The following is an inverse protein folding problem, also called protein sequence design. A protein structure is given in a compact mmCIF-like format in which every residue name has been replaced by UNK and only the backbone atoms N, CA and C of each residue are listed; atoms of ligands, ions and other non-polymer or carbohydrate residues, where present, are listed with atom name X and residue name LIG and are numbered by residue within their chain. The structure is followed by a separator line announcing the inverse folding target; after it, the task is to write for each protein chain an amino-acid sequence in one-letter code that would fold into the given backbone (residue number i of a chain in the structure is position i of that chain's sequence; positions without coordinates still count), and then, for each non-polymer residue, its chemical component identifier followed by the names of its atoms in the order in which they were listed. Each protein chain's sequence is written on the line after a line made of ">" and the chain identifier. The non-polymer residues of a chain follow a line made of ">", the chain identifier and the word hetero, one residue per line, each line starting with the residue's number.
data_IF_573952079481
#
_entry.id   IF_573952079481
#
_cell.length_a   1.000
_cell.length_b   1.000
_cell.length_c   1.000
_cell.angle_alpha   90.00
_cell.angle_beta   90.00
_cell.angle_gamma   90.00
#
_symmetry.space_group_name_H-M   'P 1'
#
loop_
_entity.id
_entity.type
_entity.pdbx_description
1 polymer ?
#
# COMPACT_ATOMS: atom_id res chain seq x y z
N UNK A 1 41.23 27.57 -8.26
CA UNK A 1 41.53 26.32 -7.35
C UNK A 1 40.25 25.76 -6.65
N UNK A 2 38.65 26.24 -7.20
CA UNK A 2 37.54 25.91 -6.90
C UNK A 2 36.78 25.23 -7.45
N UNK A 3 37.53 24.80 -9.00
CA UNK A 3 36.86 23.95 -9.75
C UNK A 3 36.86 22.41 -9.45
N UNK A 4 38.03 21.93 -8.78
CA UNK A 4 38.59 20.43 -8.68
C UNK A 4 37.48 19.95 -7.79
N UNK A 5 37.16 20.58 -6.85
CA UNK A 5 35.90 19.77 -5.59
C UNK A 5 34.86 19.33 -6.28
N UNK A 6 34.22 19.97 -7.07
CA UNK A 6 32.78 19.86 -7.56
C UNK A 6 32.38 18.11 -8.94
N UNK A 7 33.88 18.29 -9.33
CA UNK A 7 34.21 17.00 -10.27
C UNK A 7 34.37 15.81 -9.18
N UNK A 8 34.71 15.63 -7.78
CA UNK A 8 34.86 14.58 -7.57
C UNK A 8 33.63 13.88 -6.68
N UNK A 9 33.05 14.95 -6.22
CA UNK A 9 31.47 14.60 -5.74
C UNK A 9 30.62 13.82 -6.69
N UNK A 10 30.81 14.54 -8.43
CA UNK A 10 29.75 13.96 -9.21
C UNK A 10 30.32 12.66 -9.17
N UNK A 11 31.95 11.95 -9.68
CA UNK A 11 32.21 10.63 -9.83
C UNK A 11 32.16 9.99 -9.12
N UNK A 12 31.91 10.34 -7.76
CA UNK A 12 31.53 9.47 -6.54
C UNK A 12 30.30 8.77 -6.90
N UNK A 13 28.84 9.62 -6.56
CA UNK A 13 28.00 9.54 -6.83
C UNK A 13 27.99 8.35 -8.20
N UNK A 14 28.88 8.18 -9.52
CA UNK A 14 28.21 7.46 -10.30
C UNK A 14 29.25 6.15 -10.70
N UNK A 15 30.00 6.31 -9.57
CA UNK A 15 30.64 4.69 -9.28
C UNK A 15 30.04 3.49 -8.62
N UNK A 16 28.91 4.23 -7.74
CA UNK A 16 28.01 3.59 -7.01
C UNK A 16 26.66 2.62 -7.54
N UNK A 17 26.39 3.25 -8.84
CA UNK A 17 25.24 3.08 -10.17
C UNK A 17 26.03 1.54 -10.92
N UNK A 18 26.95 1.14 -10.87
CA UNK A 18 28.14 -0.21 -11.74
C UNK A 18 28.07 -1.05 -10.48
N UNK A 19 27.76 -0.79 -9.67
CA UNK A 19 28.51 -2.93 -8.76
C UNK A 19 27.52 -3.35 -7.83
N UNK A 20 26.12 -4.41 -8.90
CA UNK A 20 25.35 -5.14 -8.48
C UNK A 20 24.25 -4.70 -9.05
N UNK A 21 23.55 -5.23 -10.24
CA UNK A 21 22.38 -5.27 -10.37
C UNK A 21 21.09 -5.61 -9.30
N UNK A 22 21.00 -5.01 -8.12
CA UNK A 22 19.90 -4.97 -7.58
C UNK A 22 19.33 -3.99 -8.03
N UNK A 23 17.91 -4.31 -8.36
CA UNK A 23 17.02 -3.20 -8.81
C UNK A 23 16.29 -2.90 -7.08
N UNK A 24 17.15 -2.04 -6.27
CA UNK A 24 16.25 -1.76 -5.39
C UNK A 24 14.72 -1.30 -5.87
N UNK A 25 14.11 -2.79 -5.93
CA UNK A 25 12.54 -2.75 -6.20
C UNK A 25 12.26 -1.90 -4.28
N UNK A 26 11.74 -0.94 -4.58
CA UNK A 26 11.22 0.05 -3.37
C UNK A 26 9.82 -0.85 -2.79
N UNK A 27 10.39 -1.79 -1.75
CA UNK A 27 8.68 -2.22 -1.57
C UNK A 27 7.88 -1.73 -1.26
N UNK A 28 6.84 -1.06 -2.32
CA UNK A 28 6.06 -0.32 -1.73
C UNK A 28 5.22 -0.75 -0.89
N UNK A 29 5.91 -0.35 0.54
CA UNK A 29 5.36 -1.14 1.68
C UNK A 29 4.43 -0.18 1.92
N UNK A 30 3.10 -0.50 1.85
CA UNK A 30 1.91 0.66 1.64
C UNK A 30 1.45 1.09 3.29
N UNK A 31 2.11 2.18 3.98
CA UNK A 31 1.66 2.42 5.33
C UNK A 31 0.77 3.69 4.97
N UNK A 32 -0.48 2.97 6.01
CA UNK A 32 -1.66 4.50 6.32
C UNK A 32 -1.39 4.29 7.67
N UNK A 33 -1.69 5.87 8.02
CA UNK A 33 -2.18 6.91 9.27
C UNK A 33 -3.27 6.75 9.99
N UNK A 34 -3.40 5.90 10.60
CA UNK A 34 -4.82 6.58 11.74
C UNK A 34 -4.25 7.27 12.72
N UNK A 35 -5.63 7.66 13.35
CA UNK A 35 -5.48 8.54 14.58
C UNK A 35 -4.51 8.54 15.43
N UNK A 36 -3.80 7.56 15.99
CA UNK A 36 -3.01 7.17 16.61
C UNK A 36 -2.23 6.48 16.73
N UNK A 37 -1.56 5.52 15.64
CA UNK A 37 -0.75 4.37 15.02
C UNK A 37 -0.46 4.22 13.44
N UNK A 38 0.14 4.02 13.29
CA UNK A 38 0.62 3.48 11.70
C UNK A 38 0.04 2.07 11.36
N UNK A 39 -0.12 1.72 10.39
CA UNK A 39 -0.72 0.40 10.17
C UNK A 39 -0.28 0.17 8.50
N UNK A 40 0.34 -1.04 8.36
CA UNK A 40 0.76 -1.93 7.27
C UNK A 40 0.69 -2.83 6.70
N UNK A 41 1.50 -3.05 5.52
CA UNK A 41 1.41 -4.64 4.99
C UNK A 41 2.59 -5.14 5.10
N UNK A 42 2.71 -6.16 6.16
CA UNK A 42 4.40 -7.14 6.09
C UNK A 42 5.37 -7.09 4.67
N UNK A 43 6.26 -6.15 5.26
CA UNK A 43 6.91 -6.06 3.50
C UNK A 43 7.37 -7.79 3.44
N UNK A 44 7.63 -8.51 4.44
CA UNK A 44 8.11 -9.84 4.35
C UNK A 44 6.98 -11.35 4.24
N UNK A 45 6.00 -10.51 5.05
CA UNK A 45 4.79 -11.45 4.73
C UNK A 45 3.06 -11.28 3.94
N UNK A 46 3.22 -10.61 2.97
CA UNK A 46 2.15 -10.44 2.58
C UNK A 46 0.37 -10.82 2.63
N UNK A 47 0.30 -11.82 3.29
CA UNK A 47 -0.55 -12.27 4.37
C UNK A 47 -1.23 -11.84 6.09
N UNK A 48 0.10 -10.83 6.21
CA UNK A 48 0.11 -10.29 7.55
C UNK A 48 -0.25 -8.58 7.20
N UNK A 49 -0.89 -7.83 8.40
CA UNK A 49 -0.67 -6.66 8.66
C UNK A 49 0.14 -6.15 10.48
N UNK A 50 0.72 -5.34 10.23
CA UNK A 50 1.67 -4.86 11.19
C UNK A 50 1.12 -3.65 11.50
N UNK A 51 1.11 -3.17 12.74
CA UNK A 51 0.70 -2.32 13.66
C UNK A 51 2.05 -1.15 14.23
N UNK A 52 2.51 -0.17 14.40
CA UNK A 52 3.06 0.66 15.25
C UNK A 52 2.26 2.06 15.74
N UNK A 53 2.61 1.84 17.29
CA UNK A 53 2.43 3.19 18.38
C UNK A 53 3.50 4.19 18.50
N UNK A 54 4.23 3.75 17.62
CA UNK A 54 5.96 4.93 17.87
C UNK A 54 6.42 5.44 16.58
N UNK A 55 5.70 5.79 15.78
CA UNK A 55 6.45 6.54 14.31
C UNK A 55 6.84 5.56 14.03
N UNK A 56 6.17 4.39 13.74
CA UNK A 56 7.26 3.27 13.23
C UNK A 56 8.70 2.78 13.28
N UNK A 57 8.53 3.00 14.73
CA UNK A 57 10.03 2.91 15.14
C UNK A 57 10.38 1.33 15.44
N UNK A 58 8.90 0.62 16.04
CA UNK A 58 8.74 -0.77 16.31
C UNK A 58 7.79 -1.02 15.38
N UNK A 59 7.76 -2.60 15.18
CA UNK A 59 6.38 -3.36 14.81
C UNK A 59 5.74 -4.50 15.42
N UNK A 60 5.01 -4.63 15.14
CA UNK A 60 3.97 -5.65 16.24
C UNK A 60 2.57 -6.39 15.21
N UNK A 61 3.10 -7.72 14.95
CA UNK A 61 1.50 -7.95 13.87
C UNK A 61 0.72 -7.87 14.85
N UNK A 62 -0.83 -7.46 13.83
CA UNK A 62 -2.16 -7.49 14.36
C UNK A 62 -2.61 -8.36 13.43
N UNK A 63 -2.14 -8.48 12.69
CA UNK A 63 -3.24 -9.76 11.94
C UNK A 63 -2.34 -10.61 10.48
N UNK A 64 -2.99 -11.92 10.92
CA UNK A 64 -2.28 -13.20 10.20
C UNK A 64 -3.12 -14.00 9.40
N UNK A 65 -2.54 -14.57 8.61
CA UNK A 65 -4.37 -15.31 8.13
C UNK A 65 -3.99 -15.49 6.48
N UNK A 66 -4.90 -16.66 5.79
CA UNK A 66 -4.70 -16.68 4.56
C UNK A 66 -5.99 -16.43 4.34
N UNK A 67 -7.10 -16.37 5.04
CA UNK A 67 -9.03 -15.84 4.45
C UNK A 67 -9.04 -14.77 3.60
N UNK A 68 -8.32 -13.50 3.66
CA UNK A 68 -8.17 -12.81 2.79
C UNK A 68 -7.48 -12.98 1.54
N UNK A 69 -6.43 -14.01 1.82
CA UNK A 69 -4.93 -14.07 0.60
C UNK A 69 -4.37 -13.18 1.24
N UNK A 70 -3.12 -12.46 -0.08
CA UNK A 70 -2.41 -11.35 0.32
C UNK A 70 -3.22 -10.21 0.36
N UNK A 71 -2.47 -9.29 0.95
CA UNK A 71 -2.51 -7.82 0.84
C UNK A 71 -1.40 -7.17 -0.57
N UNK A 72 -2.48 -6.50 -1.47
CA UNK A 72 -1.50 -5.79 -2.47
C UNK A 72 -1.95 -4.38 -1.63
N UNK A 73 -2.62 -3.56 -1.74
CA UNK A 73 -2.71 -2.00 -1.58
C UNK A 73 -3.70 -1.75 0.19
N UNK A 74 -3.63 -0.69 0.40
CA UNK A 74 -4.10 -0.47 1.82
C UNK A 74 -4.27 1.41 1.49
N UNK A 75 -5.54 1.73 1.94
CA UNK A 75 -5.91 3.01 2.34
C UNK A 75 -6.60 3.10 3.74
N UNK A 76 -6.73 4.19 4.43
CA UNK A 76 -7.47 4.78 5.07
C UNK A 76 -8.63 5.81 4.63
N UNK A 77 -9.99 5.17 4.47
CA UNK A 77 -10.87 6.13 3.84
C UNK A 77 -11.74 5.92 4.81
N UNK A 78 -13.07 6.72 5.35
CA UNK A 78 -14.00 6.95 6.08
C UNK A 78 -14.31 5.74 7.54
N UNK A 79 -12.81 6.24 8.19
CA UNK A 79 -12.66 5.29 9.17
C UNK A 79 -12.90 4.45 8.99
N UNK A 80 -12.31 3.94 7.61
CA UNK A 80 -12.34 2.40 7.71
C UNK A 80 -10.83 2.07 6.80
N UNK A 81 -9.98 1.06 7.04
CA UNK A 81 -9.17 0.10 6.50
C UNK A 81 -9.56 -0.21 5.28
N UNK A 82 -8.95 0.25 4.15
CA UNK A 82 -9.24 -1.00 2.85
C UNK A 82 -8.48 -1.03 2.13
N UNK A 83 -8.73 -2.70 1.81
CA UNK A 83 -7.33 -3.28 1.34
C UNK A 83 -8.03 -3.76 -0.24
N UNK A 84 -6.51 -3.86 -0.93
CA UNK A 84 -6.92 -4.76 -2.03
C UNK A 84 -5.89 -5.89 -1.75
N UNK A 85 -6.63 -7.10 -1.66
CA UNK A 85 -6.07 -8.46 -1.54
C UNK A 85 -6.30 -9.07 -3.12
N UNK A 86 -5.51 -10.28 -2.76
CA UNK A 86 -5.49 -11.63 -4.40
C UNK A 86 -7.00 -11.97 -4.26
N UNK A 87 -8.16 -12.02 -3.18
CA UNK A 87 -9.45 -12.35 -3.20
C UNK A 87 -10.39 -11.31 -3.22
N UNK A 88 -9.91 -9.73 -3.76
CA UNK A 88 -11.06 -9.17 -3.91
C UNK A 88 -10.75 -7.63 -3.26
N UNK A 89 -11.42 -6.93 -2.91
CA UNK A 89 -11.58 -5.85 -1.95
C UNK A 89 -12.08 -6.27 -0.26
N UNK A 90 -11.05 -5.66 0.60
CA UNK A 90 -11.64 -6.30 2.15
C UNK A 90 -11.64 -4.83 2.80
N UNK A 91 -12.13 -4.72 3.83
CA UNK A 91 -12.45 -3.73 4.76
C UNK A 91 -12.14 -3.94 6.44
N UNK A 92 -11.59 -3.33 7.09
CA UNK A 92 -11.36 -3.27 8.72
C UNK A 92 -12.29 -2.42 9.10
N UNK A 93 -13.03 -2.51 9.92
CA UNK A 93 -13.82 -1.38 11.17
C UNK A 93 -13.07 -1.36 12.31
N UNK A 94 -12.19 -2.22 12.79
CA UNK A 94 -11.41 -2.14 13.76
C UNK A 94 -9.58 -1.97 13.59
N UNK A 95 -9.28 -1.26 12.87
CA UNK A 95 -8.29 -0.73 12.44
C UNK A 95 -6.53 -2.21 11.92
N UNK A 96 -7.59 -2.83 11.05
CA UNK A 96 -7.03 -4.26 10.57
C UNK A 96 -6.93 -5.04 11.40
N UNK A 97 -7.60 -5.60 12.93
CA UNK A 97 -7.72 -6.63 13.64
C UNK A 97 -8.23 -8.04 12.68
N UNK A 98 -9.64 -7.81 12.51
CA UNK A 98 -10.85 -8.16 11.64
C UNK A 98 -10.78 -7.57 10.28
N UNK A 99 -10.82 -8.79 9.43
CA UNK A 99 -11.07 -7.90 7.77
C UNK A 99 -12.43 -9.11 7.26
N UNK A 100 -12.98 -8.27 6.70
CA UNK A 100 -14.24 -8.94 5.78
C UNK A 100 -14.23 -8.10 4.19
N UNK A 101 -14.98 -9.28 3.53
CA UNK A 101 -14.75 -8.89 2.57
C UNK A 101 -16.04 -8.15 1.71
N UNK A 102 -16.07 -7.01 0.89
CA UNK A 102 -16.54 -5.93 0.29
C UNK A 102 -16.78 -6.06 -0.75
N UNK A 103 -15.93 -6.56 -1.78
CA UNK A 103 -16.08 -6.63 -3.34
C UNK A 103 -15.35 -7.71 -3.89
N UNK A 104 -16.01 -8.54 -4.20
CA UNK A 104 -15.34 -9.60 -5.22
C UNK A 104 -15.35 -9.54 -7.21
N UNK A 105 -16.20 -8.91 -7.08
CA UNK A 105 -16.57 -8.91 -8.67
C UNK A 105 -15.68 -8.60 -9.63
N UNK A 106 -14.93 -9.10 -10.67
CA UNK A 106 -14.39 -9.42 -11.66
C UNK A 106 -14.87 -8.35 -12.61
N UNK A 107 -15.98 -7.91 -12.77
CA UNK A 107 -16.42 -6.34 -13.74
C UNK A 107 -14.92 -5.55 -13.87
N UNK A 108 -14.32 -4.71 -12.68
CA UNK A 108 -13.46 -4.20 -13.22
C UNK A 108 -11.68 -4.70 -13.27
N UNK A 109 -11.47 -5.43 -13.56
CA UNK A 109 -10.71 -6.68 -13.70
C UNK A 109 -9.80 -6.64 -12.44
N UNK A 110 -8.56 -6.66 -12.25
CA UNK A 110 -7.49 -6.72 -11.28
C UNK A 110 -7.38 -5.83 -10.84
N UNK A 111 -7.93 -5.34 -9.38
CA UNK A 111 -7.46 -4.64 -8.45
C UNK A 111 -5.80 -4.03 -8.60
N UNK A 112 -5.25 -2.59 -8.55
CA UNK A 112 -3.40 -2.59 -8.56
C UNK A 112 -3.54 -1.58 -7.41
N UNK A 113 -4.19 -0.76 -7.33
CA UNK A 113 -4.05 0.38 -6.58
C UNK A 113 -5.45 1.37 -5.85
N UNK A 114 -5.12 1.44 -4.33
CA UNK A 114 -6.16 2.23 -4.13
C UNK A 114 -5.69 3.61 -3.86
N UNK A 115 -6.64 5.00 -3.95
CA UNK A 115 -6.30 5.86 -3.31
C UNK A 115 -7.72 6.96 -2.87
N UNK A 116 -7.27 7.70 -1.86
CA UNK A 116 -8.78 8.21 -1.19
C UNK A 116 -7.90 9.54 -2.04
N UNK A 117 -8.88 10.60 -2.78
CA UNK A 117 -9.00 11.70 -3.12
C UNK A 117 -9.68 13.17 -2.74
N UNK A 118 -10.23 12.83 -1.21
CA UNK A 118 -10.98 13.19 -0.55
C UNK A 118 -12.86 13.47 -0.72
N UNK A 119 -12.94 13.40 -1.73
CA UNK A 119 -14.65 13.13 -2.29
C UNK A 119 -15.06 11.28 -2.37
N UNK A 120 -14.22 10.57 -3.36
CA UNK A 120 -14.34 8.77 -3.50
C UNK A 120 -13.36 8.21 -3.26
N UNK A 121 -13.43 6.82 -3.15
CA UNK A 121 -12.28 6.29 -3.85
C UNK A 121 -12.17 5.60 -5.16
N UNK A 122 -10.65 6.31 -5.38
CA UNK A 122 -10.24 5.53 -6.51
C UNK A 122 -9.70 4.67 -6.57
N UNK A 123 -9.63 3.97 -7.36
CA UNK A 123 -8.88 2.16 -7.68
C UNK A 123 -8.46 2.07 -8.90
N UNK A 124 -7.05 2.45 -9.36
CA UNK A 124 -6.46 1.91 -10.85
C UNK A 124 -6.58 0.14 -10.76
N UNK A 125 -6.76 -0.05 -12.00
CA UNK A 125 -7.49 -1.41 -12.30
C UNK A 125 -6.92 -1.73 -13.57
N UNK A 126 -6.71 -3.46 -14.20
CA UNK A 126 -6.10 -3.72 -15.37
C UNK A 126 -6.58 -3.07 -16.72
N UNK A 127 -8.27 -2.75 -16.23
CA UNK A 127 -9.10 -2.19 -16.89
C UNK A 127 -9.45 -0.36 -17.00
N UNK A 128 -8.18 0.24 -16.46
CA UNK A 128 -8.72 1.63 -16.30
C UNK A 128 -9.04 2.38 -14.83
N UNK A 129 -8.75 3.39 -14.83
CA UNK A 129 -9.26 4.25 -13.61
C UNK A 129 -10.93 3.73 -13.20
N UNK A 130 -11.07 3.42 -12.21
CA UNK A 130 -12.67 3.25 -11.44
C UNK A 130 -12.79 4.26 -10.02
N UNK A 131 -13.61 4.41 -9.75
CA UNK A 131 -14.05 5.38 -8.67
C UNK A 131 -15.23 4.67 -7.92
N UNK A 132 -15.29 4.83 -6.65
CA UNK A 132 -16.58 4.26 -5.55
C UNK A 132 -17.15 5.63 -4.68
N UNK A 133 -18.12 5.72 -4.16
CA UNK A 133 -18.68 6.91 -4.12
C UNK A 133 -18.99 5.98 -2.17
N UNK A 134 -19.38 5.55 -2.07
CA UNK A 134 -19.81 4.27 -1.08
C UNK A 134 -18.83 3.23 -0.39
N UNK A 135 -16.73 3.46 0.03
CA UNK A 135 -16.31 2.64 0.61
C UNK A 135 -15.64 1.39 -0.41
N UNK A 136 -15.78 1.45 -1.56
CA UNK A 136 -15.71 0.41 -2.38
C UNK A 136 -16.76 -0.66 -2.64
N UNK A 137 -17.98 -0.27 -2.39
CA UNK A 137 -18.94 -1.17 -2.33
C UNK A 137 -19.31 -1.45 -3.72
N UNK A 138 -19.40 -0.69 -4.61
CA UNK A 138 -19.65 -0.71 -5.75
C UNK A 138 -18.28 0.53 -6.62
N UNK A 139 -18.05 -0.39 -7.94
CA UNK A 139 -17.27 0.65 -8.59
C UNK A 139 -17.61 0.84 -10.06
N UNK A 140 -17.17 2.08 -10.32
CA UNK A 140 -17.78 2.62 -11.52
C UNK A 140 -16.59 2.93 -12.94
N UNK A 141 -16.76 3.12 -13.65
CA UNK A 141 -15.34 3.32 -14.88
C UNK A 141 -15.38 5.13 -15.01
N UNK A 142 -14.09 5.82 -14.71
CA UNK A 142 -13.80 6.61 -14.79
C UNK A 142 -13.72 8.00 -16.34
#
# INVERSE_FOLDING_TARGET
>A
MKTTKFLYTCCMLLSMLLLGGQTLQAQNTRMVQTSNEIVRINPQKANQIDYSTNGGRTWMSRYSGSSCGEFIDLVHYNNELIAITTKGIYYSTNSGRTWMSRYTGTSCGKFLSLMDNGKELLAQTEKGLYYSTNSGRTWMRR
#
